data_IF_199469942089
#
_entry.id   IF_199469942089
#
_cell.length_a   1.000
_cell.length_b   1.000
_cell.length_c   1.000
_cell.angle_alpha   90.00
_cell.angle_beta   90.00
_cell.angle_gamma   90.00
#
_symmetry.space_group_name_H-M   'P 1'
#
loop_
_entity.id
_entity.type
_entity.pdbx_description
1 polymer ?
#
# COMPACT_ATOMS: atom_id res chain seq x y z
N UNK A 1 -11.65 -7.86 18.45
CA UNK A 1 -12.34 -6.21 18.84
C UNK A 1 -11.38 -5.41 18.32
N UNK A 2 -11.51 -4.33 17.73
CA UNK A 2 -10.51 -3.22 17.52
C UNK A 2 -11.31 -1.88 18.16
N UNK A 3 -10.81 -1.30 18.97
CA UNK A 3 -11.18 0.07 19.45
C UNK A 3 -10.25 1.11 18.92
N UNK A 4 -10.88 1.61 17.46
CA UNK A 4 -10.58 2.68 17.04
C UNK A 4 -10.35 4.49 18.53
N UNK A 5 -10.83 4.09 19.13
CA UNK A 5 -11.42 5.47 20.11
C UNK A 5 -10.76 5.89 21.05
N UNK A 6 -9.41 5.70 21.45
CA UNK A 6 -9.01 6.08 22.38
C UNK A 6 -7.58 6.13 22.34
N UNK A 7 -6.77 7.53 21.76
CA UNK A 7 -5.83 8.27 22.65
C UNK A 7 -6.71 9.01 24.27
N UNK A 8 -6.03 9.53 24.97
CA UNK A 8 -6.35 10.21 26.18
C UNK A 8 -6.56 11.30 26.17
N UNK A 9 -6.20 11.70 25.19
CA UNK A 9 -5.96 13.40 23.91
C UNK A 9 -5.66 13.54 22.53
N UNK A 10 -5.97 12.42 21.89
CA UNK A 10 -5.51 12.55 20.58
C UNK A 10 -6.89 12.04 19.51
N UNK A 11 -6.63 13.36 18.64
CA UNK A 11 -8.17 12.97 17.55
C UNK A 11 -7.68 12.14 16.62
N UNK A 12 -8.85 10.86 15.88
CA UNK A 12 -8.34 10.40 15.43
C UNK A 12 -8.10 10.53 13.64
N UNK A 13 -6.99 9.97 13.66
CA UNK A 13 -5.71 10.87 12.29
C UNK A 13 -6.29 9.38 11.02
N UNK A 14 -6.47 9.96 10.08
CA UNK A 14 -6.06 9.07 8.98
C UNK A 14 -5.50 7.65 8.94
N UNK A 15 -4.34 8.19 9.56
CA UNK A 15 -2.86 7.60 10.03
C UNK A 15 -3.49 6.48 10.48
N UNK A 16 -3.29 7.10 11.99
CA UNK A 16 -4.14 6.26 13.08
C UNK A 16 -5.22 5.26 12.66
N UNK A 17 -5.95 5.66 11.65
CA UNK A 17 -7.25 4.52 11.64
C UNK A 17 -6.68 3.56 10.53
N UNK A 18 -5.75 3.50 9.41
CA UNK A 18 -5.20 2.89 8.54
C UNK A 18 -4.41 2.16 9.58
N UNK A 19 -3.86 2.36 10.00
CA UNK A 19 -2.82 1.58 11.33
C UNK A 19 -3.73 0.34 12.10
N UNK A 20 -4.48 0.91 12.42
CA UNK A 20 -5.92 0.16 12.91
C UNK A 20 -6.28 -0.57 12.00
N UNK A 21 -6.75 -0.61 11.13
CA UNK A 21 -7.48 -1.09 9.97
C UNK A 21 -6.49 -2.57 9.61
N UNK A 22 -5.18 -2.41 9.39
CA UNK A 22 -4.42 -3.09 8.73
C UNK A 22 -3.91 -3.89 9.55
N UNK A 23 -4.10 -3.83 10.69
CA UNK A 23 -3.52 -4.70 11.77
C UNK A 23 -5.25 -5.75 12.40
N UNK A 24 -6.26 -5.24 11.90
CA UNK A 24 -7.52 -6.11 12.28
C UNK A 24 -7.34 -7.36 10.99
N UNK A 25 -8.22 -8.84 11.99
CA UNK A 25 -7.36 -9.82 11.39
C UNK A 25 -9.20 -10.04 10.46
N UNK A 26 -9.92 -9.20 10.03
CA UNK A 26 -10.99 -9.43 9.27
C UNK A 26 -12.20 -8.50 10.07
N UNK A 27 -13.01 -8.34 9.03
CA UNK A 27 -14.78 -7.51 9.33
C UNK A 27 -15.11 -7.85 10.43
N UNK A 28 -15.18 -9.00 10.64
CA UNK A 28 -16.15 -9.60 11.96
C UNK A 28 -15.61 -9.22 13.43
N UNK A 29 -13.91 -8.67 13.22
CA UNK A 29 -13.44 -8.02 14.74
C UNK A 29 -13.37 -6.37 14.59
N UNK A 30 -13.86 -5.97 13.74
CA UNK A 30 -14.06 -4.51 13.14
C UNK A 30 -14.82 -3.69 13.61
N UNK A 31 -15.07 -3.29 15.01
CA UNK A 31 -16.28 -2.28 15.70
C UNK A 31 -15.93 -1.01 15.51
N UNK A 32 -16.72 0.28 15.12
CA UNK A 32 -16.13 1.41 14.80
C UNK A 32 -17.47 2.17 16.79
N UNK A 33 -16.48 2.56 17.36
CA UNK A 33 -17.87 2.71 18.28
C UNK A 33 -17.84 4.58 18.83
N UNK A 34 -17.79 4.76 17.72
CA UNK A 34 -18.30 6.30 17.65
C UNK A 34 -18.70 6.44 16.02
N UNK A 35 -19.11 7.70 15.58
CA UNK A 35 -19.16 8.20 14.37
C UNK A 35 -18.75 8.19 13.29
N UNK A 36 -18.31 7.66 12.40
CA UNK A 36 -17.47 7.55 10.40
C UNK A 36 -17.52 8.54 10.19
N UNK A 37 -16.12 9.33 10.76
CA UNK A 37 -16.22 10.33 9.73
C UNK A 37 -15.48 9.96 8.48
N UNK A 38 -16.46 9.64 7.02
CA UNK A 38 -16.34 9.69 5.61
C UNK A 38 -15.43 10.45 5.48
N UNK A 39 -14.96 11.83 5.42
CA UNK A 39 -13.99 12.93 5.22
C UNK A 39 -12.42 12.25 5.62
N UNK A 40 -12.49 11.25 6.38
CA UNK A 40 -10.97 10.62 7.21
C UNK A 40 -10.21 9.85 5.92
N UNK A 41 -11.09 9.16 5.25
CA UNK A 41 -10.87 8.62 4.28
C UNK A 41 -10.95 8.65 2.93
N UNK A 42 -11.59 10.06 2.78
CA UNK A 42 -11.94 10.41 1.23
C UNK A 42 -11.11 11.76 0.79
N UNK A 43 -10.40 12.37 1.94
CA UNK A 43 -9.62 13.52 1.95
C UNK A 43 -8.00 13.05 1.91
N UNK A 44 -7.23 13.52 0.99
CA UNK A 44 -5.84 13.27 1.00
C UNK A 44 -5.15 13.31 2.28
N UNK A 45 -4.25 12.62 2.78
CA UNK A 45 -4.18 13.03 4.22
C UNK A 45 -2.68 13.78 4.19
N UNK A 46 -2.06 13.99 2.99
CA UNK A 46 -0.99 14.72 2.47
C UNK A 46 -0.81 15.09 1.09
N UNK A 47 0.10 15.53 0.84
CA UNK A 47 0.75 16.08 -0.66
C UNK A 47 2.04 15.60 -0.55
N UNK A 48 2.74 15.21 0.35
CA UNK A 48 4.00 14.93 0.49
C UNK A 48 3.70 13.41 -0.34
N UNK A 49 2.64 12.73 1.05
CA UNK A 49 2.06 11.34 1.05
C UNK A 49 2.16 11.18 -0.69
N UNK A 50 1.60 11.84 -1.47
CA UNK A 50 0.50 11.30 -2.78
C UNK A 50 2.04 11.85 -3.50
N UNK A 51 2.69 12.33 -3.55
CA UNK A 51 4.53 12.66 -4.44
C UNK A 51 4.96 11.39 -3.96
N UNK A 52 4.87 10.83 -2.79
CA UNK A 52 5.57 9.75 -2.73
C UNK A 52 4.97 8.42 -3.23
N UNK A 53 3.70 8.54 -3.29
CA UNK A 53 2.41 6.90 -4.05
C UNK A 53 3.37 7.34 -5.59
N UNK A 54 3.26 8.42 -5.88
CA UNK A 54 3.69 8.77 -7.46
C UNK A 54 5.16 8.39 -7.62
N UNK A 55 5.77 8.44 -6.93
CA UNK A 55 7.57 8.10 -6.86
C UNK A 55 7.37 6.52 -6.85
N UNK A 56 6.82 5.95 -5.56
CA UNK A 56 6.94 4.55 -5.73
C UNK A 56 6.11 3.70 -7.27
N UNK A 57 5.28 4.28 -7.35
CA UNK A 57 4.83 4.11 -8.97
C UNK A 57 5.57 4.07 -10.46
N UNK A 58 6.36 5.34 -10.34
CA UNK A 58 7.66 5.49 -11.42
C UNK A 58 8.76 4.55 -10.74
N UNK A 59 8.99 4.12 -9.54
CA UNK A 59 9.51 3.02 -9.32
C UNK A 59 9.69 1.65 -9.47
N UNK A 60 8.28 0.85 -9.30
CA UNK A 60 7.61 -0.30 -10.19
C UNK A 60 7.68 -0.30 -11.47
N UNK A 61 6.92 0.66 -12.00
CA UNK A 61 7.62 0.69 -13.42
C UNK A 61 8.91 0.07 -14.08
N UNK A 62 9.69 1.38 -13.32
CA UNK A 62 10.88 0.59 -13.96
C UNK A 62 11.89 -0.46 -13.50
N UNK A 63 10.97 -1.24 -12.10
CA UNK A 63 11.45 -2.39 -12.03
C UNK A 63 10.90 -3.43 -12.53
N UNK A 64 9.62 -2.81 -13.02
CA UNK A 64 8.50 -3.89 -14.50
C UNK A 64 9.40 -4.16 -15.18
N UNK A 65 9.93 -3.19 -16.18
CA UNK A 65 10.96 -2.53 -17.43
C UNK A 65 11.95 -3.44 -17.59
N UNK A 66 13.03 -3.31 -15.67
CA UNK A 66 13.90 -4.11 -15.90
C UNK A 66 13.95 -5.50 -15.80
N UNK A 67 13.08 -6.24 -15.28
CA UNK A 67 12.69 -7.57 -15.04
C UNK A 67 12.58 -8.22 -16.37
N UNK A 68 11.55 -7.73 -17.33
CA UNK A 68 11.18 -8.07 -18.63
C UNK A 68 12.51 -7.88 -19.16
N UNK A 69 13.30 -6.98 -19.19
CA UNK A 69 13.99 -7.22 -20.33
C UNK A 69 15.06 -8.42 -19.86
N UNK A 70 15.28 -8.81 -18.23
CA UNK A 70 16.19 -9.90 -17.60
C UNK A 70 15.71 -11.25 -18.14
N UNK A 71 14.50 -11.03 -17.42
CA UNK A 71 13.53 -12.31 -18.65
C UNK A 71 13.91 -12.82 -19.90
N UNK A 72 13.60 -11.70 -20.80
CA UNK A 72 13.90 -11.95 -22.30
C UNK A 72 15.56 -12.32 -22.82
N UNK A 73 16.49 -11.46 -22.10
CA UNK A 73 17.57 -12.24 -21.94
C UNK A 73 18.36 -13.35 -21.98
N UNK A 74 17.64 -13.65 -20.26
CA UNK A 74 17.58 -14.68 -20.31
C UNK A 74 17.25 -16.15 -20.81
N UNK A 75 16.37 -16.15 -21.53
CA UNK A 75 15.31 -16.45 -22.77
C UNK A 75 16.13 -16.57 -23.94
N UNK A 76 16.69 -15.44 -24.04
CA UNK A 76 18.24 -15.57 -25.55
C UNK A 76 19.02 -16.34 -25.05
N UNK A 77 19.66 -16.78 -24.16
CA UNK A 77 20.72 -17.45 -23.45
C UNK A 77 20.21 -18.45 -23.58
N UNK A 78 19.14 -19.33 -23.29
CA UNK A 78 18.53 -20.72 -23.46
C UNK A 78 18.70 -20.99 -24.57
N UNK A 79 18.10 -20.22 -25.68
CA UNK A 79 18.08 -21.16 -26.84
C UNK A 79 19.19 -21.00 -27.60
N UNK A 80 20.26 -19.77 -27.31
CA UNK A 80 21.44 -20.51 -28.07
C UNK A 80 22.15 -21.40 -27.45
N UNK A 81 22.31 -21.51 -26.19
CA UNK A 81 22.66 -22.88 -25.45
C UNK A 81 22.02 -24.12 -26.05
N UNK A 82 20.49 -24.15 -26.56
CA UNK A 82 20.10 -25.68 -26.72
C UNK A 82 20.34 -25.95 -28.14
N UNK A 83 21.31 -25.08 -28.94
CA UNK A 83 21.26 -25.37 -30.38
C UNK A 83 22.79 -25.67 -30.69
N UNK A 84 23.45 -26.18 -29.20
CA UNK A 84 24.68 -26.76 -29.68
C UNK A 84 24.76 -28.09 -29.57
#
# INVERSE_FOLDING_TARGET
VMDISMLPSGQLTPFNAYVALSRSWGHDTIWLLRDFDVQLFTQHPSEYLWNEDECLDKMDERMKQWWQMTKASGAVYKCLHAQT
#
